data_IF_863962781210
#
_entry.id   IF_863962781210
#
_cell.length_a   1.000
_cell.length_b   1.000
_cell.length_c   1.000
_cell.angle_alpha   90.00
_cell.angle_beta   90.00
_cell.angle_gamma   90.00
#
_symmetry.space_group_name_H-M   'P 1'
#
loop_
_entity.id
_entity.type
_entity.pdbx_description
1 polymer ?
#
# COMPACT_ATOMS: atom_id res chain seq x y z
N UNK A 1 6.31 13.66 -5.03
CA UNK A 1 4.96 13.71 -4.56
C UNK A 1 5.08 13.48 -3.49
N UNK A 2 4.27 14.05 -2.27
CA UNK A 2 4.79 13.23 -0.37
C UNK A 2 3.50 12.58 -0.67
N UNK A 3 3.29 11.35 0.04
CA UNK A 3 2.14 10.80 0.43
C UNK A 3 1.79 11.20 1.60
N UNK A 4 0.60 11.66 1.83
CA UNK A 4 0.24 12.46 2.72
C UNK A 4 -0.32 10.83 3.90
N UNK A 5 0.16 10.54 4.44
CA UNK A 5 -0.08 9.29 5.59
C UNK A 5 -1.61 9.38 6.28
N UNK A 6 -2.73 8.43 6.35
CA UNK A 6 -3.69 9.31 7.50
C UNK A 6 -2.75 7.78 8.95
N UNK A 7 -2.07 8.59 9.60
CA UNK A 7 -1.57 7.92 10.52
C UNK A 7 -2.79 7.82 12.16
N UNK A 8 -4.10 7.65 11.97
CA UNK A 8 -5.37 7.99 12.90
C UNK A 8 -5.69 6.98 13.14
N UNK A 9 -5.76 5.98 12.60
CA UNK A 9 -6.13 4.36 12.69
C UNK A 9 -5.29 3.11 12.44
N UNK A 10 -5.07 2.70 12.97
CA UNK A 10 -4.13 1.28 12.54
C UNK A 10 -4.66 -0.18 12.21
N UNK A 11 -4.48 -0.90 11.32
CA UNK A 11 -5.16 -2.02 10.73
C UNK A 11 -4.35 -2.87 10.67
N UNK A 12 -5.17 -4.36 10.60
CA UNK A 12 -4.23 -5.84 10.17
C UNK A 12 -4.19 -5.50 8.87
N UNK A 13 -3.18 -6.48 8.15
CA UNK A 13 -3.31 -6.52 6.65
C UNK A 13 -4.26 -7.06 6.00
N UNK A 14 -4.94 -8.45 6.80
CA UNK A 14 -6.25 -8.54 5.95
C UNK A 14 -7.50 -7.49 5.90
N UNK A 15 -7.28 -6.33 6.38
CA UNK A 15 -8.67 -5.33 6.27
C UNK A 15 -7.77 -4.68 5.17
N UNK A 16 -6.98 -4.47 4.97
CA UNK A 16 -5.90 -2.92 4.72
C UNK A 16 -6.16 -4.02 3.08
N UNK A 17 -5.63 -5.35 3.11
CA UNK A 17 -5.71 -5.68 1.66
C UNK A 17 -6.88 -5.74 0.73
N UNK A 18 -8.14 -6.10 1.73
CA UNK A 18 -9.30 -5.97 0.84
C UNK A 18 -10.17 -4.65 0.60
N UNK A 19 -9.08 -3.37 1.63
CA UNK A 19 -9.52 -1.99 0.83
C UNK A 19 -8.76 -1.77 -0.50
N UNK A 20 -7.22 -2.20 -0.44
CA UNK A 20 -6.21 -1.65 -1.25
C UNK A 20 -6.79 -2.56 -3.05
N UNK A 21 -7.44 -3.49 -2.56
CA UNK A 21 -7.82 -4.25 -4.14
C UNK A 21 -8.84 -3.41 -4.83
N UNK A 22 -9.34 -2.29 -4.00
CA UNK A 22 -10.49 -1.58 -4.65
C UNK A 22 -9.94 -0.35 -5.65
N UNK A 23 -8.53 -0.38 -5.54
CA UNK A 23 -7.79 0.56 -6.92
C UNK A 23 -8.13 1.67 -6.23
N UNK A 24 -8.59 2.50 -5.12
CA UNK A 24 -9.01 3.35 -4.12
C UNK A 24 -7.95 4.04 -2.99
N UNK A 25 -6.90 2.83 -2.81
CA UNK A 25 -6.88 3.08 -0.98
C UNK A 25 -4.79 2.68 -1.61
N UNK A 26 -4.44 3.40 -1.04
CA UNK A 26 -2.83 3.78 -0.83
C UNK A 26 -2.83 2.85 0.85
N UNK A 27 -2.13 1.64 0.85
CA UNK A 27 -1.78 1.40 2.22
C UNK A 27 -0.51 1.43 2.64
N UNK A 28 0.11 1.73 3.81
CA UNK A 28 1.56 1.72 3.91
C UNK A 28 1.92 1.16 5.22
N UNK A 29 2.93 0.25 5.20
CA UNK A 29 3.41 -0.05 6.41
C UNK A 29 3.58 0.44 7.37
N UNK A 30 3.53 0.19 8.72
CA UNK A 30 4.21 0.58 9.92
C UNK A 30 5.47 0.13 10.00
N UNK A 31 5.64 -0.93 10.01
CA UNK A 31 6.78 -1.36 10.12
C UNK A 31 8.36 -0.76 9.22
N UNK A 32 7.94 -0.96 7.65
CA UNK A 32 9.10 -0.47 6.94
C UNK A 32 8.34 1.04 6.15
N UNK A 33 7.64 1.25 6.67
CA UNK A 33 7.48 3.19 6.25
C UNK A 33 6.53 3.11 4.70
N UNK A 34 6.57 1.64 3.97
CA UNK A 34 6.51 1.42 2.41
C UNK A 34 4.59 1.84 2.15
N UNK A 35 4.97 2.18 1.03
CA UNK A 35 3.35 2.52 0.40
C UNK A 35 3.16 1.62 -0.76
N UNK A 36 1.94 1.38 -0.75
CA UNK A 36 1.56 0.35 -1.78
C UNK A 36 0.00 1.27 -2.27
N UNK A 37 -0.06 0.89 -3.40
CA UNK A 37 -1.29 0.71 -4.35
C UNK A 37 -2.00 -0.69 -5.57
N UNK A 38 -2.80 -0.35 -5.44
CA UNK A 38 -3.93 -1.88 -6.56
C UNK A 38 -3.88 -0.75 -7.73
N UNK A 39 -2.96 -1.19 -9.26
CA UNK A 39 -3.25 -0.48 -9.98
C UNK A 39 -4.41 -1.29 -11.45
N UNK A 40 -5.70 -1.32 -11.50
CA UNK A 40 -6.15 -1.99 -12.17
C UNK A 40 -5.93 -1.35 -13.76
N UNK A 41 -5.99 -2.45 -14.76
CA UNK A 41 -5.74 -2.30 -16.29
C UNK A 41 -6.29 -3.75 -16.69
N UNK A 42 -7.53 -3.05 -17.48
CA UNK A 42 -8.76 -4.31 -17.70
C UNK A 42 -9.05 -5.35 -16.93
N UNK A 43 -8.21 -6.59 -16.92
CA UNK A 43 -8.73 -7.57 -15.85
C UNK A 43 -8.13 -8.01 -15.05
N UNK A 44 -6.76 -7.31 -15.12
CA UNK A 44 -5.49 -7.79 -14.29
C UNK A 44 -5.34 -6.58 -13.17
N UNK A 45 -4.86 -7.20 -12.10
CA UNK A 45 -4.95 -6.05 -10.52
C UNK A 45 -3.16 -6.30 -10.65
N UNK A 46 -2.34 -5.33 -10.52
CA UNK A 46 -0.94 -4.82 -10.08
C UNK A 46 -0.67 -3.98 -8.82
N UNK A 47 -0.04 -4.77 -8.24
CA UNK A 47 0.43 -4.43 -7.37
C UNK A 47 1.77 -3.43 -7.60
N UNK A 48 1.46 -1.96 -6.74
CA UNK A 48 2.66 -1.01 -6.70
C UNK A 48 3.26 -1.15 -5.61
N UNK A 49 5.08 -0.49 -5.41
CA UNK A 49 4.67 0.08 -4.37
C UNK A 49 5.94 1.45 -4.83
N UNK A 50 5.94 2.48 -3.51
CA UNK A 50 6.35 3.42 -4.02
C UNK A 50 8.00 3.71 -3.24
N UNK A 51 8.58 4.12 -4.47
CA UNK A 51 9.96 4.10 -3.89
C UNK A 51 10.22 5.63 -3.88
N UNK A 52 10.80 6.09 -2.54
CA UNK A 52 10.93 7.33 -2.67
C UNK A 52 12.47 7.96 -2.73
N UNK A 53 13.27 7.15 -3.21
CA UNK A 53 14.25 8.24 -3.14
C UNK A 53 13.78 8.50 -4.99
N UNK A 54 12.96 7.93 -5.73
CA UNK A 54 13.05 8.36 -6.90
C UNK A 54 11.25 8.99 -7.24
N UNK A 55 10.61 8.97 -6.68
CA UNK A 55 9.49 9.26 -5.97
C UNK A 55 8.48 8.80 -7.46
N UNK A 56 8.66 7.50 -7.51
CA UNK A 56 7.63 6.68 -8.33
C UNK A 56 6.76 5.25 -7.93
N UNK A 57 5.88 4.84 -8.62
CA UNK A 57 5.46 4.16 -8.52
C UNK A 57 5.61 3.11 -8.72
N UNK A 58 6.16 1.72 -8.93
CA UNK A 58 6.86 0.72 -9.25
C UNK A 58 6.51 -0.10 -9.14
N UNK A 59 6.15 -1.49 -9.61
CA UNK A 59 5.87 -2.85 -10.09
C UNK A 59 6.38 -3.76 -9.06
N UNK A 60 5.56 -4.44 -8.07
CA UNK A 60 6.08 -5.11 -7.08
C UNK A 60 4.80 -5.97 -6.96
N UNK A 61 5.58 -7.59 -6.94
CA UNK A 61 5.32 -8.85 -7.07
C UNK A 61 4.60 -8.96 -5.54
N UNK A 62 5.28 -8.81 -4.66
CA UNK A 62 4.67 -9.27 -3.19
C UNK A 62 5.04 -8.31 -2.14
N UNK A 63 4.75 -8.54 -0.89
CA UNK A 63 4.83 -7.90 0.67
C UNK A 63 6.30 -8.33 1.09
N UNK A 64 6.76 -7.52 2.18
CA UNK A 64 7.94 -8.70 2.89
C UNK A 64 6.76 -9.41 4.49
N UNK A 65 6.98 -10.20 4.20
CA UNK A 65 6.50 -11.50 5.65
C UNK A 65 6.38 -10.51 6.73
N UNK A 66 7.41 -9.20 7.33
CA UNK A 66 7.59 -8.85 8.41
C UNK A 66 6.45 -7.39 8.24
N UNK A 67 6.21 -7.36 6.59
CA UNK A 67 5.12 -6.36 6.89
C UNK A 67 3.68 -6.67 6.87
N UNK A 68 3.35 -7.63 6.43
CA UNK A 68 2.55 -8.77 6.81
C UNK A 68 1.89 -8.49 8.14
N UNK A 69 2.78 -9.10 8.98
CA UNK A 69 2.27 -9.26 10.51
C UNK A 69 2.45 -8.29 11.49
N UNK A 70 2.58 -7.62 10.53
CA UNK A 70 2.20 -5.62 11.46
C UNK A 70 0.95 -4.96 11.27
N UNK A 71 1.19 -3.92 11.76
CA UNK A 71 -0.19 -2.68 11.45
C UNK A 71 0.15 -1.96 10.12
N UNK A 72 -0.74 -1.70 9.73
CA UNK A 72 -1.03 -0.86 8.36
C UNK A 72 -1.34 0.30 8.48
N UNK A 73 -1.18 1.53 8.30
CA UNK A 73 -2.18 2.44 7.45
C UNK A 73 -2.78 2.81 6.05
N UNK A 74 -4.05 3.39 6.29
CA UNK A 74 -5.39 3.08 5.33
C UNK A 74 -4.84 4.82 4.93
N UNK A 75 -4.93 5.11 3.35
CA UNK A 75 -5.27 6.32 2.66
C UNK A 75 -5.87 6.22 1.81
N UNK A 76 -7.45 7.44 1.11
CA UNK A 76 -7.82 6.86 0.32
C UNK A 76 -7.23 7.97 -0.54
N UNK A 77 -6.69 7.47 -1.82
CA UNK A 77 -5.91 7.88 -3.04
C UNK A 77 -6.86 8.90 -3.88
#
# INVERSE_FOLDING_TARGET
>A
MDIEINKTKEYTFDKVYSDLLTGRTIITSKNSGYSYRSEHKEEEIKLKFFNPVISIWQPSNYFSSEEILDKWYATQA
#
